data_IF_097677130722
#
_entry.id   IF_097677130722
#
_cell.length_a   1.000
_cell.length_b   1.000
_cell.length_c   1.000
_cell.angle_alpha   90.00
_cell.angle_beta   90.00
_cell.angle_gamma   90.00
#
_symmetry.space_group_name_H-M   'P 1'
#
loop_
_entity.id
_entity.type
_entity.pdbx_description
1 polymer ?
#
# COMPACT_ATOMS: atom_id res chain seq x y z
N UNK A 1 -15.40 23.73 -16.08
CA UNK A 1 -14.42 24.13 -15.33
C UNK A 1 -13.02 24.56 -15.33
N UNK A 2 -12.34 25.11 -14.47
CA UNK A 2 -10.95 25.47 -15.07
C UNK A 2 -9.77 24.45 -14.11
N UNK A 3 -8.93 23.56 -13.95
CA UNK A 3 -8.40 23.57 -12.52
C UNK A 3 -6.84 24.25 -12.54
N UNK A 4 -6.85 23.96 -10.92
CA UNK A 4 -5.17 24.65 -10.65
C UNK A 4 -4.73 23.84 -9.73
N UNK A 5 -3.54 23.50 -9.87
CA UNK A 5 -2.57 22.54 -8.41
C UNK A 5 -1.78 23.52 -8.40
N UNK A 6 -1.07 22.84 -6.98
CA UNK A 6 0.06 23.73 -5.89
C UNK A 6 0.48 22.99 -5.26
N UNK A 7 1.46 22.80 -5.52
CA UNK A 7 2.30 21.95 -4.73
C UNK A 7 3.31 22.28 -4.26
N UNK A 8 3.74 21.72 -2.82
CA UNK A 8 4.25 22.58 -1.54
C UNK A 8 5.73 21.30 -1.65
N UNK A 9 6.80 21.47 -1.62
CA UNK A 9 8.07 21.21 -1.12
C UNK A 9 9.39 22.57 -0.14
N UNK A 10 8.67 22.17 0.77
CA UNK A 10 9.53 23.13 1.40
C UNK A 10 8.97 24.52 2.14
N UNK A 11 9.84 25.43 1.39
CA UNK A 11 9.77 26.86 1.42
C UNK A 11 8.80 27.35 0.05
N UNK A 12 8.98 26.17 -0.55
CA UNK A 12 8.52 26.67 -2.06
C UNK A 12 7.42 26.43 -2.65
N UNK A 13 6.48 26.61 -3.68
CA UNK A 13 5.81 26.02 -4.62
C UNK A 13 5.78 25.77 -6.02
N UNK A 14 4.99 25.06 -6.24
CA UNK A 14 4.74 25.51 -7.78
C UNK A 14 3.62 24.96 -8.33
N UNK A 15 3.41 25.98 -9.39
CA UNK A 15 1.88 25.72 -9.40
C UNK A 15 1.33 25.76 -11.45
N UNK A 16 0.67 24.77 -11.22
CA UNK A 16 -0.10 24.05 -12.71
C UNK A 16 -1.23 25.00 -12.23
N UNK A 17 -1.99 25.85 -13.74
CA UNK A 17 -3.44 26.14 -13.71
C UNK A 17 -3.78 26.90 -15.15
N UNK A 18 -5.08 26.96 -15.32
CA UNK A 18 -6.20 27.21 -16.86
C UNK A 18 -6.03 25.75 -16.95
N UNK A 19 -6.06 24.61 -16.53
CA UNK A 19 -6.32 22.92 -16.63
C UNK A 19 -7.41 22.56 -17.36
N UNK A 20 -7.54 21.22 -18.10
CA UNK A 20 -8.56 20.52 -17.45
C UNK A 20 -8.76 19.69 -16.78
N UNK A 21 -9.61 18.49 -15.85
CA UNK A 21 -9.52 18.24 -15.05
C UNK A 21 -8.42 17.08 -14.71
N UNK A 22 -8.31 16.23 -16.14
CA UNK A 22 -7.66 14.96 -16.55
C UNK A 22 -6.28 15.47 -17.15
N UNK A 23 -5.57 16.59 -17.43
CA UNK A 23 -4.59 17.38 -17.29
C UNK A 23 -3.83 16.99 -16.12
N UNK A 24 -4.81 17.84 -15.28
CA UNK A 24 -4.08 17.89 -13.92
C UNK A 24 -4.58 16.48 -13.28
N UNK A 25 -4.70 15.46 -13.62
CA UNK A 25 -4.32 14.12 -12.66
C UNK A 25 -3.15 13.48 -13.55
N UNK A 26 -3.00 13.79 -15.13
CA UNK A 26 -1.96 12.72 -15.66
C UNK A 26 -0.73 13.58 -15.37
N UNK A 27 -0.55 15.16 -15.23
CA UNK A 27 0.80 15.92 -15.10
C UNK A 27 1.06 15.94 -13.56
N UNK A 28 -0.06 15.81 -12.74
CA UNK A 28 0.30 16.61 -11.36
C UNK A 28 0.14 15.24 -10.52
N UNK A 29 -1.60 14.88 -10.34
CA UNK A 29 -1.61 13.91 -9.55
C UNK A 29 -1.08 12.52 -9.40
N UNK A 30 -0.90 12.03 -10.63
CA UNK A 30 -0.15 10.53 -10.74
C UNK A 30 1.17 10.66 -10.43
N UNK A 31 1.90 11.57 -11.10
CA UNK A 31 3.42 11.65 -10.58
C UNK A 31 3.45 12.05 -9.42
N UNK A 32 2.34 12.76 -9.07
CA UNK A 32 2.98 13.04 -7.56
C UNK A 32 2.45 11.53 -6.28
N UNK A 33 1.76 10.51 -6.97
CA UNK A 33 1.57 9.79 -5.82
C UNK A 33 2.14 8.29 -6.41
N UNK A 34 2.56 8.37 -7.77
CA UNK A 34 3.80 7.32 -7.65
C UNK A 34 4.92 8.21 -8.23
N UNK A 35 5.03 8.74 -6.86
CA UNK A 35 6.79 9.35 -7.03
C UNK A 35 7.85 9.41 -7.72
N UNK A 36 7.15 9.73 -8.70
CA UNK A 36 7.78 9.88 -10.33
C UNK A 36 8.70 11.36 -10.23
N UNK A 37 9.71 10.97 -11.19
CA UNK A 37 10.43 12.39 -11.46
C UNK A 37 10.28 12.75 -13.30
N UNK A 38 9.47 13.97 -13.35
CA UNK A 38 9.66 14.34 -14.58
C UNK A 38 10.37 15.26 -14.88
N UNK A 39 10.50 15.26 -16.75
CA UNK A 39 11.15 16.12 -17.21
C UNK A 39 10.26 17.59 -17.17
N UNK A 40 11.22 18.71 -17.00
CA UNK A 40 10.52 20.07 -16.78
C UNK A 40 11.47 21.30 -17.63
N UNK A 41 10.53 22.05 -17.53
CA UNK A 41 11.97 23.33 -18.58
C UNK A 41 11.70 24.75 -17.25
N UNK A 42 12.74 24.85 -16.64
CA UNK A 42 12.92 25.97 -15.64
C UNK A 42 13.42 27.30 -16.40
N UNK A 43 13.00 28.24 -16.54
CA UNK A 43 13.45 29.12 -17.64
C UNK A 43 14.01 29.45 -18.51
N UNK A 44 13.65 28.21 -19.39
CA UNK A 44 14.42 28.12 -20.79
C UNK A 44 15.80 26.77 -20.78
N UNK A 45 15.97 26.31 -19.43
CA UNK A 45 16.45 25.12 -19.40
C UNK A 45 15.50 24.24 -18.87
N UNK A 46 16.54 22.54 -19.31
CA UNK A 46 15.90 21.66 -19.49
C UNK A 46 16.62 20.93 -18.06
N UNK A 47 15.00 20.31 -17.01
CA UNK A 47 15.34 19.92 -16.06
C UNK A 47 14.89 18.78 -15.41
N UNK A 48 15.07 17.97 -14.32
CA UNK A 48 13.88 17.82 -13.63
C UNK A 48 13.36 17.97 -12.39
N UNK A 49 12.07 17.43 -12.29
CA UNK A 49 10.98 17.84 -10.85
C UNK A 49 10.72 16.67 -10.53
N UNK A 50 11.42 16.14 -9.40
CA UNK A 50 10.80 15.13 -8.30
C UNK A 50 9.78 15.39 -7.53
N UNK A 51 8.53 14.56 -8.27
CA UNK A 51 7.47 14.74 -7.41
C UNK A 51 7.26 13.94 -5.68
N UNK A 52 8.08 12.85 -5.63
CA UNK A 52 8.58 12.32 -4.58
C UNK A 52 8.84 13.27 -3.15
N UNK A 53 9.35 14.08 -3.82
CA UNK A 53 9.77 15.31 -2.73
C UNK A 53 8.89 16.69 -1.87
N UNK A 54 7.49 16.54 -2.64
CA UNK A 54 6.54 17.65 -2.80
C UNK A 54 5.97 16.69 -1.60
N UNK A 55 5.19 17.59 -0.55
CA UNK A 55 5.01 17.21 0.91
C UNK A 55 3.11 16.77 0.30
N UNK A 56 2.85 17.88 -0.39
CA UNK A 56 1.19 17.68 -0.15
C UNK A 56 0.63 18.72 -1.46
N UNK A 57 -0.14 18.63 -2.06
CA UNK A 57 -0.62 19.20 -3.27
C UNK A 57 -2.41 19.49 -2.85
N UNK A 58 -2.80 20.89 -2.83
CA UNK A 58 -3.95 21.84 -3.02
C UNK A 58 -4.32 21.44 -4.48
N UNK A 59 -5.74 21.14 -4.89
CA UNK A 59 -6.18 21.60 -6.44
C UNK A 59 -7.26 23.04 -5.60
N UNK A 60 -7.37 23.60 -6.32
CA UNK A 60 -8.18 24.79 -6.68
C UNK A 60 -9.11 24.74 -8.08
N UNK A 61 -10.83 24.99 -8.08
CA UNK A 61 -11.15 24.99 -9.15
C UNK A 61 -12.07 26.54 -9.43
N UNK A 62 -11.97 26.66 -10.82
CA UNK A 62 -12.82 28.09 -10.98
C UNK A 62 -13.46 27.95 -12.36
N UNK A 63 -14.50 28.90 -11.89
CA UNK A 63 -15.82 28.85 -13.55
C UNK A 63 -14.88 29.38 -14.48
N UNK A 64 -13.84 30.53 -14.46
CA UNK A 64 -13.50 31.38 -15.57
C UNK A 64 -11.66 30.62 -15.21
N UNK A 65 -10.96 31.28 -16.33
CA UNK A 65 -9.82 30.91 -16.71
C UNK A 65 -8.96 31.98 -15.93
N UNK A 66 -8.11 31.86 -15.33
CA UNK A 66 -7.02 32.67 -14.14
C UNK A 66 -6.38 33.66 -15.24
N UNK A 67 -6.63 35.19 -15.03
CA UNK A 67 -5.77 35.96 -16.46
C UNK A 67 -4.28 35.72 -15.93
N UNK A 68 -3.46 34.96 -17.29
CA UNK A 68 -1.87 34.87 -17.33
C UNK A 68 -1.49 36.42 -16.87
N UNK A 69 -0.39 36.31 -15.74
CA UNK A 69 0.39 37.17 -15.55
C UNK A 69 1.40 37.35 -16.66
N UNK A 70 1.75 38.30 -16.74
CA UNK A 70 3.37 38.64 -17.01
C UNK A 70 4.28 37.54 -17.01
N UNK A 71 5.71 37.05 -17.84
CA UNK A 71 6.26 36.30 -17.89
C UNK A 71 6.99 36.00 -16.78
N UNK A 72 6.68 34.79 -16.49
CA UNK A 72 7.54 33.87 -14.84
C UNK A 72 6.85 34.92 -13.74
N UNK A 73 5.75 35.40 -14.05
CA UNK A 73 5.06 35.62 -12.65
C UNK A 73 3.80 34.88 -12.47
N UNK A 74 3.30 34.21 -11.75
CA UNK A 74 1.82 33.07 -10.96
C UNK A 74 0.84 34.28 -10.87
N UNK A 75 -0.36 33.43 -11.11
CA UNK A 75 -1.34 34.28 -11.14
C UNK A 75 -1.87 34.79 -9.42
N UNK A 76 -1.93 35.99 -9.41
CA UNK A 76 -2.11 36.11 -7.60
C UNK A 76 -3.31 35.89 -6.93
N UNK A 77 -3.92 35.45 -7.38
CA UNK A 77 -5.23 34.30 -6.87
C UNK A 77 -5.00 32.97 -6.08
N UNK A 78 -3.49 32.47 -6.75
CA UNK A 78 -3.40 30.79 -6.03
C UNK A 78 -2.42 31.54 -4.66
N UNK A 79 -1.91 32.65 -4.85
CA UNK A 79 -1.08 32.95 -3.81
C UNK A 79 -1.70 33.37 -2.71
N UNK A 80 -3.17 33.62 -2.60
CA UNK A 80 -3.64 34.22 -1.72
C UNK A 80 -5.10 33.02 -0.97
N UNK A 81 -4.47 32.57 0.29
CA UNK A 81 -5.06 31.61 1.09
C UNK A 81 -7.01 31.63 0.72
N UNK A 82 -7.49 32.80 1.52
CA UNK A 82 -8.69 32.70 1.05
C UNK A 82 -9.39 32.49 0.13
N UNK A 83 -8.67 33.20 -1.29
CA UNK A 83 -9.12 32.71 -2.43
C UNK A 83 -8.72 30.91 -2.77
N UNK A 84 -7.69 30.11 -2.02
CA UNK A 84 -7.15 28.96 -2.11
C UNK A 84 -8.37 28.24 -0.96
N UNK A 85 -8.57 28.48 -0.47
CA UNK A 85 -9.42 27.87 0.73
C UNK A 85 -11.00 27.64 0.26
N UNK A 86 -11.34 28.83 -0.57
CA UNK A 86 -12.77 29.40 -1.10
C UNK A 86 -13.30 28.79 -2.30
N UNK A 87 -12.06 28.28 -2.79
CA UNK A 87 -12.16 27.96 -4.17
C UNK A 87 -11.38 26.07 -4.33
N UNK A 88 -11.21 25.53 -3.07
CA UNK A 88 -10.67 24.20 -2.98
C UNK A 88 -11.61 22.68 -3.86
N UNK A 89 -11.31 22.26 -4.63
CA UNK A 89 -11.56 21.29 -5.51
C UNK A 89 -11.07 19.80 -5.00
N UNK A 90 -9.66 19.71 -3.83
CA UNK A 90 -8.87 18.57 -3.86
C UNK A 90 -10.10 17.38 -3.55
N UNK A 91 -11.03 17.18 -2.66
CA UNK A 91 -11.69 15.93 -2.23
C UNK A 91 -12.41 15.94 -3.33
N UNK A 92 -12.64 16.23 -4.76
CA UNK A 92 -13.16 16.08 -5.89
C UNK A 92 -12.46 15.15 -6.50
N UNK A 93 -11.03 15.12 -6.26
CA UNK A 93 -10.12 14.59 -6.92
C UNK A 93 -9.74 13.64 -6.45
N UNK A 94 -9.99 13.35 -5.18
CA UNK A 94 -10.14 12.01 -3.77
C UNK A 94 -10.93 11.07 -4.67
N UNK A 95 -11.81 11.10 -4.96
CA UNK A 95 -12.64 10.22 -5.65
C UNK A 95 -12.50 9.60 -7.47
N UNK A 96 -12.28 10.81 -7.71
CA UNK A 96 -11.43 9.98 -8.98
C UNK A 96 -9.82 9.81 -9.24
N UNK A 97 -8.98 10.08 -8.02
CA UNK A 97 -8.11 8.94 -7.97
C UNK A 97 -8.60 7.70 -7.26
N UNK A 98 -9.79 7.48 -6.72
CA UNK A 98 -10.02 6.32 -6.16
C UNK A 98 -10.48 5.42 -7.14
N UNK A 99 -11.31 5.91 -8.59
CA UNK A 99 -11.79 5.12 -9.56
C UNK A 99 -10.47 4.84 -10.67
N UNK A 100 -9.92 6.03 -11.09
CA UNK A 100 -8.67 6.07 -11.78
C UNK A 100 -7.58 4.77 -11.24
N UNK A 101 -7.57 4.63 -10.29
CA UNK A 101 -6.70 3.31 -9.70
C UNK A 101 -7.77 1.99 -9.05
N UNK A 102 -8.72 1.89 -9.90
CA UNK A 102 -9.87 0.66 -9.62
C UNK A 102 -9.63 -0.12 -11.05
N UNK A 103 -9.18 0.15 -11.89
CA UNK A 103 -8.06 -0.39 -13.30
C UNK A 103 -6.90 -0.86 -12.67
N UNK A 104 -6.89 -1.93 -12.07
CA UNK A 104 -6.32 -3.32 -11.64
C UNK A 104 -4.65 -3.10 -12.10
N UNK A 105 -4.14 -2.02 -12.32
CA UNK A 105 -2.51 -2.05 -12.60
C UNK A 105 -1.36 -0.80 -12.40
N UNK A 106 -2.52 -0.09 -11.14
CA UNK A 106 -1.56 1.66 -10.88
C UNK A 106 -1.58 1.59 -9.62
N UNK A 107 -2.04 0.99 -8.04
CA UNK A 107 -1.50 1.08 -7.34
C UNK A 107 -0.72 0.59 -6.57
N UNK A 108 0.50 2.05 -5.91
CA UNK A 108 1.46 1.25 -5.24
C UNK A 108 0.89 0.52 -4.54
N UNK A 109 1.74 -0.52 -3.59
CA UNK A 109 2.07 -1.16 -2.55
C UNK A 109 1.24 -0.86 -1.36
N UNK A 110 2.16 0.69 -1.03
CA UNK A 110 1.45 1.12 0.03
C UNK A 110 0.26 2.11 -0.14
N UNK A 111 -0.26 2.07 -1.20
CA UNK A 111 -1.65 2.62 -1.08
C UNK A 111 -2.89 1.53 -0.73
N UNK A 112 -2.20 0.18 -1.49
CA UNK A 112 -3.21 -0.90 -0.95
C UNK A 112 -3.76 -0.88 0.36
N UNK A 113 -1.79 -0.74 0.79
CA UNK A 113 -1.88 -1.18 2.56
C UNK A 113 -2.77 -0.07 3.25
N UNK A 114 -3.21 1.08 2.87
CA UNK A 114 -3.87 1.98 3.36
C UNK A 114 -5.12 1.94 2.82
N UNK A 115 -5.75 1.18 1.82
CA UNK A 115 -7.12 0.65 1.42
C UNK A 115 -8.02 0.04 2.88
N UNK A 116 -9.18 -0.37 2.82
CA UNK A 116 -9.66 -1.15 3.71
C UNK A 116 -9.42 -2.57 2.92
N UNK A 117 -9.08 -3.36 4.08
CA UNK A 117 -8.22 -4.81 3.56
C UNK A 117 -9.19 -6.04 3.54
N UNK A 118 -8.74 -6.87 2.01
CA UNK A 118 -9.81 -7.53 2.05
C UNK A 118 -9.79 -8.88 3.09
N UNK A 119 -10.89 -9.49 3.36
CA UNK A 119 -11.07 -10.57 4.77
C UNK A 119 -10.23 -11.54 4.18
N UNK A 120 -9.02 -11.56 3.40
CA UNK A 120 -8.62 -12.72 3.38
C UNK A 120 -7.10 -12.86 4.49
N UNK A 121 -6.45 -13.78 4.76
CA UNK A 121 -5.78 -14.52 5.33
C UNK A 121 -4.12 -14.60 4.23
N UNK A 122 -3.14 -13.64 3.60
CA UNK A 122 -2.43 -14.64 3.40
C UNK A 122 -1.04 -15.23 3.90
N UNK A 123 -0.69 -16.18 3.78
CA UNK A 123 0.15 -17.07 4.41
C UNK A 123 1.45 -16.99 3.61
N UNK A 124 2.82 -16.79 4.43
CA UNK A 124 3.70 -16.58 4.08
C UNK A 124 4.39 -17.66 4.75
N UNK A 125 4.81 -18.53 3.56
CA UNK A 125 5.32 -20.06 3.91
C UNK A 125 6.62 -20.83 2.59
N UNK A 126 7.47 -21.72 3.34
CA UNK A 126 8.11 -22.70 2.34
C UNK A 126 7.26 -23.45 2.09
N UNK A 127 6.82 -23.73 1.00
CA UNK A 127 6.48 -25.01 0.07
C UNK A 127 7.07 -25.62 -0.40
N UNK A 128 6.66 -27.08 -0.88
CA UNK A 128 7.31 -28.13 -0.88
C UNK A 128 8.27 -29.14 0.17
N UNK A 129 7.80 -28.95 1.36
CA UNK A 129 8.14 -29.32 2.23
C UNK A 129 6.81 -30.20 3.35
N UNK A 130 6.75 -31.56 2.92
CA UNK A 130 5.73 -32.28 3.26
C UNK A 130 5.38 -32.04 4.74
N UNK A 131 6.20 -31.60 5.73
CA UNK A 131 5.67 -31.21 7.17
C UNK A 131 5.12 -29.69 7.53
N UNK A 132 5.65 -29.10 6.70
CA UNK A 132 5.14 -27.79 6.21
C UNK A 132 3.63 -27.63 4.79
N UNK A 133 3.43 -28.63 4.38
CA UNK A 133 2.61 -28.93 3.53
C UNK A 133 1.63 -29.28 4.08
N UNK A 134 1.73 -30.21 5.22
CA UNK A 134 0.48 -30.81 5.98
C UNK A 134 0.47 -29.84 7.09
N UNK A 135 0.78 -29.04 7.41
CA UNK A 135 0.46 -27.99 8.47
C UNK A 135 -0.56 -27.24 7.91
N UNK A 136 -0.11 -26.66 6.59
CA UNK A 136 -1.25 -25.61 5.86
C UNK A 136 -2.49 -26.61 5.54
N UNK A 137 -1.99 -27.52 4.86
CA UNK A 137 -3.67 -27.83 4.20
C UNK A 137 -4.45 -28.68 5.19
N UNK A 138 -3.80 -29.12 6.60
CA UNK A 138 -4.49 -30.08 7.54
C UNK A 138 -4.71 -28.72 8.80
N UNK A 139 -4.34 -27.55 9.07
CA UNK A 139 -4.39 -26.66 10.21
C UNK A 139 -4.67 -25.10 9.54
N UNK A 140 -3.45 -24.61 8.87
CA UNK A 140 -3.82 -22.75 8.93
C UNK A 140 -4.48 -22.93 7.79
N UNK A 141 -4.95 -23.67 6.38
CA UNK A 141 -5.89 -22.98 5.90
C UNK A 141 -7.42 -23.83 6.05
N UNK A 142 -7.66 -24.45 6.65
CA UNK A 142 -9.12 -24.89 7.34
C UNK A 142 -9.36 -24.36 8.43
N UNK A 143 -8.79 -23.49 9.43
CA UNK A 143 -9.32 -23.00 10.60
C UNK A 143 -9.10 -21.35 10.12
N UNK A 144 -8.55 -20.93 8.91
CA UNK A 144 -8.70 -19.47 8.65
C UNK A 144 -9.94 -19.35 7.99
N UNK A 145 -10.73 -20.48 6.97
CA UNK A 145 -11.68 -20.63 6.28
C UNK A 145 -12.61 -20.77 7.51
N UNK A 146 -12.35 -21.48 9.01
CA UNK A 146 -13.59 -21.40 9.72
C UNK A 146 -13.78 -20.41 10.30
N UNK A 147 -12.74 -19.66 10.56
CA UNK A 147 -12.86 -17.74 11.28
C UNK A 147 -13.57 -17.11 9.89
N UNK A 148 -13.47 -17.42 8.84
CA UNK A 148 -14.66 -17.13 7.87
C UNK A 148 -13.15 -15.80 6.79
N UNK A 149 -12.33 -16.16 6.89
CA UNK A 149 -11.24 -15.71 5.97
C UNK A 149 -11.08 -16.38 4.83
N UNK A 150 -10.42 -15.83 3.64
CA UNK A 150 -10.18 -16.48 2.53
C UNK A 150 -8.72 -17.01 2.49
N UNK A 151 -8.11 -18.06 2.78
CA UNK A 151 -6.62 -18.06 2.72
C UNK A 151 -5.69 -18.88 2.06
N UNK A 152 -4.98 -17.97 1.50
CA UNK A 152 -4.27 -18.20 0.22
C UNK A 152 -2.84 -18.38 0.38
N UNK A 153 -2.27 -19.33 -0.01
CA UNK A 153 -1.10 -19.46 -0.08
C UNK A 153 -0.05 -19.47 -1.46
N UNK A 154 1.25 -18.81 -1.30
CA UNK A 154 1.49 -18.55 -2.91
C UNK A 154 1.43 -19.15 -4.13
N UNK A 155 1.90 -20.85 -3.93
CA UNK A 155 1.71 -22.16 -4.78
C UNK A 155 0.38 -21.77 -5.04
N UNK A 156 -0.84 -21.79 -4.37
CA UNK A 156 -2.24 -21.48 -5.13
C UNK A 156 -2.11 -20.59 -6.06
N UNK A 157 -1.82 -19.70 -6.69
CA UNK A 157 -2.01 -18.49 -7.26
C UNK A 157 -1.59 -18.90 -8.33
N UNK A 158 -2.65 -19.27 -9.47
CA UNK A 158 -2.56 -19.62 -10.56
C UNK A 158 -2.34 -18.02 -11.63
N UNK A 159 -1.64 -17.55 -11.35
CA UNK A 159 -1.24 -16.29 -12.53
C UNK A 159 0.08 -16.60 -13.35
N UNK A 160 0.14 -15.76 -14.57
CA UNK A 160 1.44 -15.89 -15.46
C UNK A 160 2.10 -14.78 -15.34
N UNK A 161 1.63 -13.94 -13.98
CA UNK A 161 2.21 -12.62 -13.81
C UNK A 161 3.57 -12.52 -13.18
N UNK A 162 4.54 -11.57 -12.80
CA UNK A 162 5.74 -11.59 -11.63
C UNK A 162 5.33 -12.19 -10.18
N UNK A 163 5.39 -13.38 -9.86
CA UNK A 163 4.69 -13.81 -8.69
C UNK A 163 5.49 -13.11 -7.51
N UNK A 164 6.70 -12.43 -7.68
CA UNK A 164 7.07 -11.73 -6.38
C UNK A 164 6.43 -10.20 -6.72
N UNK A 165 5.78 -9.59 -7.69
CA UNK A 165 4.80 -8.86 -7.12
C UNK A 165 3.62 -9.22 -6.57
N UNK A 166 3.02 -10.49 -7.24
CA UNK A 166 1.81 -10.86 -6.49
C UNK A 166 1.63 -11.12 -5.36
N UNK A 167 2.88 -11.86 -4.45
CA UNK A 167 3.13 -11.77 -3.21
C UNK A 167 2.69 -10.51 -2.51
N UNK A 168 3.56 -9.24 -2.89
CA UNK A 168 3.85 -8.36 -2.02
C UNK A 168 2.03 -7.59 -2.70
N UNK A 169 1.35 -7.69 -3.30
CA UNK A 169 0.10 -7.29 -3.80
C UNK A 169 -0.88 -7.90 -2.69
N UNK A 170 -0.95 -9.62 -2.46
CA UNK A 170 -1.48 -10.03 -1.64
C UNK A 170 -1.02 -9.76 -0.21
N UNK A 171 -0.25 -9.61 0.21
CA UNK A 171 0.47 -9.31 1.44
C UNK A 171 -0.41 -7.53 1.78
N UNK A 172 -0.21 -6.63 0.58
CA UNK A 172 -0.65 -5.65 0.95
C UNK A 172 -2.39 -5.42 1.11
N UNK A 173 -2.91 -6.25 0.50
CA UNK A 173 -4.36 -6.39 0.27
C UNK A 173 -4.79 -7.26 1.64
N UNK A 174 -4.11 -8.09 2.08
CA UNK A 174 -4.48 -9.02 3.34
C UNK A 174 -4.74 -7.90 4.69
N UNK A 175 -6.19 -8.44 5.08
CA UNK A 175 -6.10 -8.08 6.63
C UNK A 175 -5.15 -8.82 7.58
N UNK A 176 -5.02 -10.06 7.56
CA UNK A 176 -4.00 -10.92 8.59
C UNK A 176 -2.82 -11.58 7.53
N UNK A 177 -1.94 -11.60 8.43
CA UNK A 177 -0.72 -12.57 7.52
C UNK A 177 0.27 -13.51 8.52
N UNK A 178 -0.28 -14.79 8.11
CA UNK A 178 0.61 -15.84 9.24
C UNK A 178 1.91 -16.17 8.41
N UNK A 179 2.86 -15.22 9.04
CA UNK A 179 4.61 -15.76 8.27
C UNK A 179 4.73 -16.95 9.47
N UNK A 180 4.93 -18.35 8.58
CA UNK A 180 5.52 -19.35 9.46
C UNK A 180 6.88 -19.40 8.83
N UNK A 181 7.91 -19.28 9.21
CA UNK A 181 9.45 -19.09 8.99
C UNK A 181 10.30 -20.35 9.34
N UNK A 182 9.99 -21.42 9.32
CA UNK A 182 10.83 -22.71 9.70
C UNK A 182 11.41 -22.55 8.05
N UNK A 183 12.79 -23.07 8.47
CA UNK A 183 13.79 -23.67 7.44
C UNK A 183 14.50 -22.78 6.72
N UNK A 184 14.34 -21.68 7.78
CA UNK A 184 15.26 -19.98 7.06
C UNK A 184 15.46 -19.52 6.00
N UNK A 185 13.61 -19.96 5.33
CA UNK A 185 13.81 -19.59 3.97
C UNK A 185 14.28 -17.93 3.76
N UNK A 186 15.26 -16.86 2.85
CA UNK A 186 15.04 -15.57 2.94
C UNK A 186 14.07 -15.51 2.39
N UNK A 187 13.38 -16.09 1.15
CA UNK A 187 11.94 -15.26 0.71
C UNK A 187 10.57 -14.75 1.61
N UNK A 188 10.50 -15.66 2.82
CA UNK A 188 9.80 -15.42 3.31
C UNK A 188 10.26 -14.43 4.82
N UNK A 189 11.56 -14.46 4.90
CA UNK A 189 11.61 -13.14 5.99
C UNK A 189 11.76 -11.76 5.34
N UNK A 190 12.04 -12.19 3.98
CA UNK A 190 11.74 -10.90 3.18
C UNK A 190 9.98 -10.22 2.98
N UNK A 191 9.20 -11.18 3.25
CA UNK A 191 8.19 -10.89 2.76
C UNK A 191 7.42 -10.76 4.11
N UNK A 192 7.66 -10.99 5.34
CA UNK A 192 7.57 -10.99 6.60
C UNK A 192 7.96 -9.46 6.74
N UNK A 193 9.51 -9.16 6.69
CA UNK A 193 9.46 -7.72 6.70
C UNK A 193 9.01 -6.81 5.58
N UNK A 194 8.31 -6.99 4.47
CA UNK A 194 7.76 -6.14 4.13
C UNK A 194 5.97 -6.09 4.80
N UNK A 195 5.25 -7.34 5.07
CA UNK A 195 4.33 -6.93 6.02
C UNK A 195 4.42 -6.05 7.43
N UNK A 196 5.71 -6.45 7.48
CA UNK A 196 5.81 -5.75 9.13
C UNK A 196 5.63 -4.13 8.67
N UNK A 197 6.70 -3.69 7.79
CA UNK A 197 6.79 -2.40 7.26
C UNK A 197 5.36 -1.41 6.62
N UNK A 198 4.67 -2.42 6.56
CA UNK A 198 2.95 -1.84 5.90
C UNK A 198 2.55 -1.62 7.22
N UNK A 199 2.35 -2.16 8.39
CA UNK A 199 2.41 -2.01 9.51
C UNK A 199 0.98 -3.37 9.76
N UNK A 200 1.15 -4.74 8.75
CA UNK A 200 0.13 -5.80 8.61
C UNK A 200 -0.24 -6.02 10.06
N UNK A 201 -1.31 -6.73 10.55
CA UNK A 201 -1.56 -7.69 11.53
C UNK A 201 -0.54 -8.79 11.45
N UNK A 202 0.47 -9.53 11.71
CA UNK A 202 0.96 -11.09 11.76
C UNK A 202 1.55 -11.98 12.77
N UNK A 203 1.09 -12.91 12.59
CA UNK A 203 0.78 -14.09 13.40
C UNK A 203 2.28 -14.71 13.05
N UNK A 204 3.34 -14.68 13.33
CA UNK A 204 4.65 -15.49 13.63
C UNK A 204 4.17 -16.98 13.88
N UNK A 205 4.84 -17.68 12.94
CA UNK A 205 5.16 -19.25 13.39
C UNK A 205 6.00 -20.12 13.30
N UNK A 206 6.58 -21.05 13.75
CA UNK A 206 7.71 -21.68 13.43
C UNK A 206 7.78 -22.96 14.17
N UNK A 207 8.22 -24.22 13.68
CA UNK A 207 8.40 -25.48 13.81
C UNK A 207 9.49 -25.41 14.83
N UNK A 208 9.24 -26.54 16.31
CA UNK A 208 10.20 -26.08 17.30
C UNK A 208 11.48 -27.02 16.59
N UNK A 209 11.35 -27.64 15.40
CA UNK A 209 13.05 -27.88 14.90
C UNK A 209 13.39 -26.64 14.25
N UNK A 210 13.42 -25.66 14.25
CA UNK A 210 13.99 -24.96 13.60
C UNK A 210 14.35 -23.65 14.52
N UNK A 211 15.47 -22.79 14.50
CA UNK A 211 15.55 -21.29 15.09
C UNK A 211 15.00 -20.59 14.23
N UNK A 212 14.56 -19.65 15.58
CA UNK A 212 14.17 -18.19 15.18
C UNK A 212 15.67 -17.46 15.49
N UNK A 213 15.73 -16.76 13.83
CA UNK A 213 16.38 -15.37 13.20
C UNK A 213 16.60 -14.83 14.18
N UNK A 214 17.98 -14.44 14.54
CA UNK A 214 18.02 -13.61 15.71
C UNK A 214 16.91 -11.57 15.49
N UNK A 215 17.20 -11.31 14.11
CA UNK A 215 16.05 -10.28 13.71
C UNK A 215 14.99 -10.06 14.27
N UNK A 216 14.28 -11.33 14.68
CA UNK A 216 12.77 -11.54 14.88
C UNK A 216 12.58 -11.76 16.29
N UNK A 217 13.77 -12.26 16.90
CA UNK A 217 13.76 -13.21 18.27
C UNK A 217 12.99 -12.22 19.27
N UNK A 218 12.52 -10.78 19.06
CA UNK A 218 11.81 -10.16 19.97
C UNK A 218 10.21 -10.63 19.86
N UNK A 219 9.89 -10.95 18.90
CA UNK A 219 8.69 -11.34 18.55
C UNK A 219 7.76 -12.27 19.18
N UNK A 220 7.09 -12.61 19.63
CA UNK A 220 6.02 -13.36 20.00
C UNK A 220 6.02 -14.80 18.67
N UNK A 221 6.16 -15.91 18.63
CA UNK A 221 6.00 -17.05 18.11
C UNK A 221 5.02 -17.57 18.74
N UNK A 222 4.39 -18.56 17.49
CA UNK A 222 3.95 -19.55 17.83
C UNK A 222 4.97 -20.67 17.19
N UNK A 223 5.40 -21.32 18.35
CA UNK A 223 6.33 -22.44 18.39
C UNK A 223 5.24 -23.96 18.30
N UNK A 224 5.36 -24.30 17.37
CA UNK A 224 4.39 -25.75 17.35
C UNK A 224 5.58 -27.04 17.57
N UNK A 225 5.19 -28.60 17.79
CA UNK A 225 5.49 -29.83 17.32
C UNK A 225 4.70 -30.13 16.52
N UNK A 226 3.68 -30.37 16.92
CA UNK A 226 2.50 -30.91 16.04
C UNK A 226 1.21 -30.21 15.72
N UNK A 227 0.76 -30.68 14.29
CA UNK A 227 -0.20 -30.08 13.71
C UNK A 227 -1.55 -29.85 14.87
N UNK A 228 -1.49 -30.68 16.12
CA UNK A 228 -2.77 -30.50 16.85
C UNK A 228 -2.01 -28.89 18.03
N UNK A 229 -0.70 -29.36 17.90
CA UNK A 229 -0.13 -27.80 18.86
C UNK A 229 -0.70 -26.71 17.95
N UNK A 230 -0.52 -26.94 16.74
CA UNK A 230 -0.51 -25.50 15.56
C UNK A 230 -2.02 -25.47 15.67
N UNK A 231 -2.76 -26.10 15.58
CA UNK A 231 -4.44 -25.95 15.73
C UNK A 231 -4.50 -24.84 17.06
N UNK A 232 -4.78 -25.79 18.08
CA UNK A 232 -5.19 -24.86 19.07
C UNK A 232 -4.53 -23.71 19.68
N UNK A 233 -3.19 -22.96 19.26
CA UNK A 233 -2.47 -22.43 19.16
C UNK A 233 -2.93 -21.29 18.02
N UNK A 234 -3.04 -21.40 17.18
CA UNK A 234 -3.74 -20.79 15.82
C UNK A 234 -5.39 -20.25 16.52
N UNK A 235 -5.71 -21.04 16.92
CA UNK A 235 -7.23 -20.92 17.13
C UNK A 235 -7.36 -19.91 18.00
N UNK A 236 -6.53 -19.93 19.33
CA UNK A 236 -6.82 -18.79 20.54
C UNK A 236 -5.84 -17.83 20.33
N UNK A 237 -4.85 -17.62 18.68
CA UNK A 237 -4.61 -16.50 18.61
C UNK A 237 -5.81 -15.61 17.59
N UNK A 238 -6.38 -16.46 16.69
CA UNK A 238 -7.41 -15.93 15.92
C UNK A 238 -8.59 -15.62 16.78
N UNK A 239 -8.79 -16.02 17.74
CA UNK A 239 -10.24 -15.37 18.30
C UNK A 239 -9.56 -14.55 18.98
N UNK A 240 -8.51 -14.08 19.88
CA UNK A 240 -7.82 -12.97 20.31
C UNK A 240 -7.56 -11.90 19.14
N UNK A 241 -7.46 -12.01 18.18
CA UNK A 241 -7.31 -10.93 16.98
C UNK A 241 -8.69 -10.42 17.05
N UNK A 242 -10.07 -10.95 16.83
CA UNK A 242 -11.03 -10.98 16.40
C UNK A 242 -12.18 -10.02 17.48
N UNK A 243 -11.71 -10.72 18.70
CA UNK A 243 -12.21 -9.76 19.62
C UNK A 243 -11.34 -8.17 19.88
N UNK A 244 -10.35 -8.27 19.41
CA UNK A 244 -9.43 -6.61 19.65
C UNK A 244 -10.57 -5.85 18.39
N UNK A 245 -10.44 -6.62 17.55
CA UNK A 245 -11.19 -5.53 16.29
C UNK A 245 -12.77 -5.60 16.54
N UNK A 246 -13.30 -5.71 17.64
CA UNK A 246 -14.87 -5.48 17.58
C UNK A 246 -14.99 -4.75 18.79
N UNK A 247 -14.02 -4.38 19.19
CA UNK A 247 -14.01 -3.09 20.43
C UNK A 247 -13.59 -1.60 19.94
#
# INVERSE_FOLDING_TARGET
>A
MWYHAIAHYGTKRRYWWNRQKEDIVADVLLPFVSRQVKPVNRRGTPSLFNFGAVQYITIVKTKTRLKRPAKGKTPPELSNETFVKNNSATDEFVDSMRVLKSSESGRSLIERSLSEPENKIFVIMKFGDETLDSAYKGVIKPLGEEHGYDVVRVDEIQDSGNISEQILENISSSKLIIAELSGERPNCYYEAGFAHALGKEIIFSINEKYNIHFDLAGYRFLTWRTEAQLRDKLRERLQAIEEKGSG
#
